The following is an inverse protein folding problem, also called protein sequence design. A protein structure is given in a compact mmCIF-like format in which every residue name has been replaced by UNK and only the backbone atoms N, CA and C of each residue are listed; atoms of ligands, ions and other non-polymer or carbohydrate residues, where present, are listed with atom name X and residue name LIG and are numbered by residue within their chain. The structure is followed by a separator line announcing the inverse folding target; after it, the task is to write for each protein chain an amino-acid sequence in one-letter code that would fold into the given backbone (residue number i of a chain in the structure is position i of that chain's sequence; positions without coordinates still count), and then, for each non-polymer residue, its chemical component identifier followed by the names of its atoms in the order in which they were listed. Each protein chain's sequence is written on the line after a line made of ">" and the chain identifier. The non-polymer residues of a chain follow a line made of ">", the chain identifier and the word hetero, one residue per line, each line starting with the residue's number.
data_IF_465757422292
#
_entry.id   IF_465757422292
#
_cell.length_a   1.000
_cell.length_b   1.000
_cell.length_c   1.000
_cell.angle_alpha   90.00
_cell.angle_beta   90.00
_cell.angle_gamma   90.00
#
_symmetry.space_group_name_H-M   'P 1'
#
loop_
_entity.id
_entity.type
_entity.pdbx_description
1 polymer ?
#
# COMPACT_ATOMS: atom_id res chain seq x y z
N UNK A 1 23.29 3.18 -15.52
CA UNK A 1 22.29 2.83 -15.42
C UNK A 1 21.95 2.96 -13.95
N UNK A 2 20.45 4.07 -13.90
CA UNK A 2 20.36 4.78 -12.89
C UNK A 2 18.80 3.96 -11.67
N UNK A 3 19.90 3.71 -10.97
CA UNK A 3 18.91 3.44 -9.17
C UNK A 3 17.46 3.44 -9.01
N UNK A 4 16.46 3.72 -9.70
CA UNK A 4 14.84 4.44 -9.94
C UNK A 4 14.20 3.39 -9.51
N UNK A 5 14.48 1.70 -9.57
CA UNK A 5 13.78 0.65 -8.79
C UNK A 5 13.90 0.89 -7.30
N UNK A 6 15.23 1.20 -6.12
CA UNK A 6 14.91 1.08 -5.18
C UNK A 6 14.00 2.35 -4.29
N UNK A 7 14.21 3.32 -4.90
CA UNK A 7 13.23 4.67 -4.12
C UNK A 7 11.58 3.93 -4.30
N UNK A 8 11.25 3.47 -5.48
CA UNK A 8 9.95 2.72 -5.40
C UNK A 8 9.02 1.71 -4.65
N UNK A 9 10.67 0.75 -4.18
CA UNK A 9 9.98 -0.37 -3.47
C UNK A 9 9.98 0.36 -1.88
N UNK A 10 10.37 1.17 -0.64
CA UNK A 10 10.27 1.87 0.04
C UNK A 10 9.41 2.46 0.27
N UNK A 11 8.66 3.57 -0.68
CA UNK A 11 7.79 4.55 -1.01
C UNK A 11 6.58 3.26 -1.35
N UNK A 12 7.04 2.57 -1.77
CA UNK A 12 5.32 1.58 -1.39
C UNK A 12 5.24 0.75 -0.49
N UNK A 13 5.87 0.69 0.56
CA UNK A 13 6.03 -0.19 1.78
C UNK A 13 5.49 0.90 2.49
N UNK A 14 6.04 1.84 2.56
CA UNK A 14 5.89 3.12 3.73
C UNK A 14 3.88 3.35 3.62
N UNK A 15 3.99 3.71 2.03
CA UNK A 15 2.75 4.20 2.19
C UNK A 15 1.52 3.63 2.05
N UNK A 16 1.38 2.49 0.98
CA UNK A 16 0.57 1.35 0.53
C UNK A 16 -0.08 1.10 1.90
N UNK A 17 0.49 0.27 2.98
CA UNK A 17 0.41 0.36 4.16
C UNK A 17 -0.62 1.20 4.99
N UNK A 18 -0.43 2.30 4.70
CA UNK A 18 -1.97 3.49 5.13
C UNK A 18 -3.32 3.42 4.90
N UNK A 19 -3.43 2.67 3.60
CA UNK A 19 -4.41 2.66 2.66
C UNK A 19 -5.26 1.38 3.80
N UNK A 20 -4.98 0.76 3.99
CA UNK A 20 -5.47 -0.52 3.82
C UNK A 20 -5.87 -1.26 5.14
N UNK A 21 -6.23 -1.80 5.95
CA UNK A 21 -6.49 -2.31 7.12
C UNK A 21 -7.93 -2.01 7.59
N UNK A 22 -8.68 -2.26 7.25
CA UNK A 22 -9.98 -1.83 8.08
C UNK A 22 -11.01 -0.96 7.83
N UNK A 23 -11.10 -0.89 6.73
CA UNK A 23 -12.33 0.15 6.22
C UNK A 23 -13.43 -0.14 4.98
N UNK A 24 -13.21 -1.00 4.39
CA UNK A 24 -14.06 -1.62 3.94
C UNK A 24 -14.36 -2.78 4.56
N UNK A 25 -15.88 -2.98 4.41
CA UNK A 25 -16.80 -4.08 5.03
C UNK A 25 -17.34 -4.97 4.56
N UNK A 26 -16.34 -4.87 2.68
CA UNK A 26 -17.20 -5.77 2.12
C UNK A 26 -16.02 -6.33 1.09
N UNK A 27 -15.72 -7.63 0.66
CA UNK A 27 -14.65 -8.18 -0.26
C UNK A 27 -14.58 -7.61 -1.87
N UNK A 28 -13.75 -7.95 -1.90
CA UNK A 28 -13.94 -7.02 -3.28
C UNK A 28 -12.70 -7.62 -4.33
N UNK A 29 -12.72 -6.98 -5.37
CA UNK A 29 -11.39 -6.97 -5.96
C UNK A 29 -11.51 -5.61 -7.26
N UNK A 30 -10.01 -5.54 -7.84
CA UNK A 30 -10.22 -4.14 -8.34
C UNK A 30 -8.58 -4.30 -9.26
N UNK A 31 -8.82 -3.35 -10.14
CA UNK A 31 -7.70 -2.52 -11.30
C UNK A 31 -7.14 -1.50 -9.97
N UNK A 32 -5.94 -1.26 -9.70
CA UNK A 32 -5.06 -0.07 -9.27
C UNK A 32 -4.13 0.38 -10.34
N UNK A 33 -4.73 1.95 -10.66
CA UNK A 33 -3.57 2.68 -11.18
C UNK A 33 -2.65 3.27 -10.06
N UNK A 34 -1.78 2.99 -9.90
CA UNK A 34 -0.71 3.97 -8.86
C UNK A 34 0.27 5.33 -9.89
N UNK A 35 0.42 6.28 -9.53
CA UNK A 35 1.07 7.17 -10.20
C UNK A 35 2.28 7.60 -8.84
N UNK A 36 3.39 7.12 -8.98
CA UNK A 36 4.35 7.17 -8.65
C UNK A 36 5.69 8.29 -9.62
N UNK A 37 5.86 9.30 -9.01
CA UNK A 37 7.19 10.58 -9.62
C UNK A 37 6.51 11.02 -11.42
N UNK A 38 5.27 10.68 -11.56
CA UNK A 38 4.68 11.05 -12.77
C UNK A 38 4.83 9.57 -13.88
N UNK A 39 4.42 8.41 -13.15
CA UNK A 39 4.98 7.43 -14.05
C UNK A 39 4.26 6.46 -13.04
N UNK A 40 2.74 6.09 -14.18
CA UNK A 40 2.17 5.15 -14.00
C UNK A 40 2.34 3.79 -14.20
N UNK A 41 1.68 3.02 -12.90
CA UNK A 41 1.70 1.43 -12.69
C UNK A 41 0.44 0.70 -12.84
N UNK A 42 0.03 -0.10 -13.01
CA UNK A 42 -1.10 -1.00 -13.14
C UNK A 42 -1.18 -2.02 -12.26
N UNK A 43 -1.57 -2.47 -11.58
CA UNK A 43 -1.73 -3.33 -10.59
C UNK A 43 -3.16 -4.09 -10.29
N UNK A 44 -3.12 -5.06 -9.64
CA UNK A 44 -4.62 -5.59 -9.27
C UNK A 44 -4.61 -5.89 -7.90
N UNK A 45 -5.87 -5.04 -6.95
CA UNK A 45 -6.88 -5.71 -5.37
C UNK A 45 -7.55 -6.50 -5.05
N UNK A 46 -7.05 -7.10 -4.36
CA UNK A 46 -8.34 -7.88 -3.86
C UNK A 46 -7.93 -7.97 -2.27
N UNK A 47 -9.85 -7.37 -1.76
CA UNK A 47 -9.61 -7.51 -0.45
C UNK A 47 -10.45 -8.43 0.43
N UNK A 48 -10.81 -8.86 1.53
CA UNK A 48 -11.31 -9.17 2.05
C UNK A 48 -11.30 -8.11 3.68
N UNK A 49 -12.72 -8.51 4.37
CA UNK A 49 -12.00 -7.62 6.01
C UNK A 49 -10.97 -8.52 6.70
N UNK A 50 -10.12 -7.81 6.87
CA UNK A 50 -8.85 -7.86 7.64
C UNK A 50 -7.95 -8.47 6.75
N UNK A 51 -7.92 -8.58 5.58
CA UNK A 51 -7.15 -9.42 4.48
C UNK A 51 -6.76 -8.77 3.51
N UNK A 52 -5.32 -7.97 2.75
CA UNK A 52 -5.53 -7.44 1.71
C UNK A 52 -4.32 -8.35 0.46
N UNK A 53 -4.62 -8.21 -0.66
CA UNK A 53 -3.30 -8.39 -1.73
C UNK A 53 -3.54 -7.51 -2.61
N UNK A 54 -2.44 -6.97 -3.14
CA UNK A 54 -2.11 -6.19 -4.06
C UNK A 54 -0.59 -6.86 -4.42
N UNK A 55 -1.26 -6.59 -5.80
CA UNK A 55 -0.09 -7.27 -7.40
C UNK A 55 0.11 -5.90 -8.16
N UNK A 56 1.15 -5.78 -8.47
CA UNK A 56 2.03 -4.60 -9.05
C UNK A 56 2.95 -4.93 -10.07
N UNK A 57 2.65 -3.96 -10.96
CA UNK A 57 3.11 -4.47 -12.38
C UNK A 57 4.25 -3.22 -12.69
N UNK A 58 5.38 -4.01 -11.97
CA UNK A 58 6.81 -3.27 -12.12
C UNK A 58 7.68 -3.59 -13.39
N UNK A 59 9.07 -2.57 -14.13
CA UNK A 59 9.24 -3.15 -15.22
C UNK A 59 9.90 -4.48 -14.95
N UNK A 60 10.98 -4.33 -13.74
CA UNK A 60 11.81 -5.04 -13.51
C UNK A 60 11.27 -6.41 -12.30
N UNK A 61 9.91 -6.21 -11.90
CA UNK A 61 9.74 -7.09 -10.94
C UNK A 61 7.94 -7.36 -10.71
N UNK A 62 7.06 -8.21 -10.17
CA UNK A 62 5.85 -7.85 -10.19
C UNK A 62 5.79 -8.57 -8.56
N UNK A 63 6.29 -7.63 -7.45
CA UNK A 63 5.57 -8.28 -6.34
C UNK A 63 4.61 -8.43 -6.05
N UNK A 64 3.91 -8.85 -4.67
CA UNK A 64 2.74 -9.25 -4.29
C UNK A 64 2.86 -8.68 -3.12
N UNK A 65 1.85 -7.76 -2.74
CA UNK A 65 1.86 -7.69 -0.68
C UNK A 65 0.71 -8.28 -0.24
N UNK A 66 1.11 -8.66 0.56
CA UNK A 66 0.01 -9.35 1.44
C UNK A 66 -0.03 -9.12 2.61
N UNK A 67 -1.37 -8.23 3.47
CA UNK A 67 -1.48 -7.95 4.36
C UNK A 67 -2.49 -8.40 5.03
N UNK A 68 -2.52 -8.53 6.16
CA UNK A 68 -3.57 -9.22 7.49
C UNK A 68 -3.71 -8.46 8.54
N UNK A 69 -5.06 -7.84 9.19
CA UNK A 69 -4.75 -7.34 10.27
C UNK A 69 -4.42 -8.10 11.33
N UNK A 70 -4.31 -9.10 11.87
CA UNK A 70 -3.96 -9.86 12.44
C UNK A 70 -3.04 -9.90 12.57
N UNK A 71 -1.93 -9.63 12.03
CA UNK A 71 -0.28 -9.96 11.70
C UNK A 71 0.61 -8.30 11.79
N UNK A 72 1.17 -8.25 13.00
CA UNK A 72 1.96 -6.98 12.75
C UNK A 72 2.79 -6.76 11.51
N UNK A 73 3.30 -7.44 10.65
CA UNK A 73 3.73 -7.84 9.63
C UNK A 73 3.36 -7.63 8.08
N UNK A 74 3.73 -7.32 7.43
CA UNK A 74 3.30 -7.22 6.06
C UNK A 74 4.31 -8.19 5.01
N UNK A 75 3.80 -8.84 4.46
CA UNK A 75 4.52 -9.91 3.62
C UNK A 75 4.55 -9.42 1.87
N UNK A 76 5.87 -9.02 1.38
CA UNK A 76 6.16 -8.78 0.13
C UNK A 76 7.14 -10.13 -0.59
N UNK A 77 6.12 -10.92 -1.79
CA UNK A 77 5.84 -12.16 -2.07
C UNK A 77 6.83 -11.59 -3.29
N UNK A 78 8.13 -12.19 -3.67
CA UNK A 78 8.72 -11.99 -5.01
C UNK A 78 8.44 -13.40 -5.95
N UNK A 79 7.57 -13.44 -6.41
CA UNK A 79 7.35 -14.97 -7.12
C UNK A 79 8.51 -15.42 -8.30
N UNK A 80 9.23 -14.59 -8.84
CA UNK A 80 10.12 -14.88 -9.36
C UNK A 80 11.31 -14.91 -9.64
N UNK A 81 11.47 -15.01 -8.03
CA UNK A 81 12.77 -15.00 -7.00
C UNK A 81 12.43 -16.38 -5.82
N UNK A 82 11.09 -16.60 -6.16
CA UNK A 82 10.46 -17.84 -4.78
C UNK A 82 10.63 -17.36 -3.34
N UNK A 83 10.67 -15.82 -3.29
CA UNK A 83 11.06 -15.20 -2.04
C UNK A 83 9.92 -14.73 -1.37
N UNK A 84 9.96 -14.68 -0.09
CA UNK A 84 9.37 -13.63 0.91
C UNK A 84 9.95 -12.99 1.58
N UNK A 85 9.57 -11.50 1.96
CA UNK A 85 10.14 -10.58 2.78
C UNK A 85 9.38 -10.17 3.69
N UNK A 86 9.35 -10.19 4.93
CA UNK A 86 8.00 -9.64 5.88
C UNK A 86 8.94 -8.11 6.29
N UNK A 87 7.84 -7.77 6.16
CA UNK A 87 8.40 -5.79 6.95
C UNK A 87 7.34 -5.76 7.51
N UNK A 88 8.28 -4.60 8.67
CA UNK A 88 6.79 -3.83 9.75
C UNK A 88 6.04 -3.08 9.14
N UNK A 89 4.60 -3.46 9.69
CA UNK A 89 3.58 -2.27 9.20
C UNK A 89 3.77 -0.98 9.61
N UNK A 90 3.68 0.26 9.12
CA UNK A 90 4.10 1.48 10.29
C UNK A 90 2.76 1.69 10.73
N UNK A 91 2.80 2.25 11.90
CA UNK A 91 1.99 3.00 12.62
C UNK A 91 1.31 3.88 11.69
N UNK A 92 1.65 3.90 10.30
CA UNK A 92 0.31 4.97 9.46
C UNK A 92 -0.51 4.51 9.36
N UNK A 93 -0.51 3.07 9.05
CA UNK A 93 -1.95 2.16 8.74
C UNK A 93 -3.02 2.35 9.62
N UNK A 94 -2.83 3.14 10.77
CA UNK A 94 -3.68 3.97 11.68
C UNK A 94 -4.56 4.71 11.12
N UNK A 95 -4.06 5.53 10.22
CA UNK A 95 -4.68 6.92 9.14
C UNK A 95 -6.33 6.21 9.04
N UNK A 96 -6.37 5.38 8.27
CA UNK A 96 -7.36 4.34 7.59
C UNK A 96 -8.28 4.01 8.67
N UNK A 97 -8.06 3.45 9.85
CA UNK A 97 -8.18 2.92 11.03
C UNK A 97 -8.73 3.93 12.14
N UNK A 98 -8.58 4.80 11.97
CA UNK A 98 -9.28 6.01 12.69
C UNK A 98 -9.76 6.96 12.05
N UNK A 99 -11.10 7.44 12.67
CA UNK A 99 -12.21 7.99 11.54
C UNK A 99 -11.64 9.84 12.39
N UNK A 100 -11.52 9.91 13.20
CA UNK A 100 -10.88 11.22 13.77
C UNK A 100 -9.80 12.11 13.24
N UNK A 101 -8.99 10.97 11.72
CA UNK A 101 -7.93 11.56 11.25
C UNK A 101 -8.70 12.02 9.81
N UNK A 102 -9.89 12.30 9.47
CA UNK A 102 -10.51 11.56 8.15
C UNK A 102 -11.79 13.11 8.65
N UNK A 103 -11.59 14.53 7.98
CA UNK A 103 -12.46 15.18 7.54
C UNK A 103 -13.31 15.18 6.36
N UNK A 104 -14.51 14.92 6.34
CA UNK A 104 -15.24 14.78 5.41
C UNK A 104 -15.53 16.38 4.52
N UNK A 105 -15.24 16.10 3.38
CA UNK A 105 -15.31 17.81 2.46
C UNK A 105 -15.67 17.74 1.02
N UNK A 106 -16.61 16.23 0.64
CA UNK A 106 -17.34 16.30 -0.66
C UNK A 106 -17.65 15.50 -0.77
N UNK A 107 -18.81 15.13 -1.77
CA UNK A 107 -18.75 13.66 -2.33
C UNK A 107 -18.74 14.00 -3.93
N UNK A 108 -17.79 13.05 -4.62
CA UNK A 108 -17.67 13.12 -6.03
C UNK A 108 -18.30 11.46 -6.49
N UNK A 109 -18.68 10.86 -8.09
CA UNK A 109 -19.30 9.99 -8.55
C UNK A 109 -17.61 9.59 -9.11
N UNK A 110 -16.83 8.40 -9.03
CA UNK A 110 -15.41 7.76 -9.91
C UNK A 110 -15.91 6.65 -10.00
N UNK A 111 -15.77 6.40 -11.81
CA UNK A 111 -16.01 5.48 -12.34
C UNK A 111 -17.52 4.99 -11.74
N UNK A 112 -18.78 5.60 -11.79
CA UNK A 112 -19.96 5.18 -11.20
C UNK A 112 -20.11 5.02 -10.01
N UNK A 113 -19.26 4.67 -9.21
CA UNK A 113 -19.25 4.35 -7.44
C UNK A 113 -19.37 6.15 -6.64
N UNK A 114 -20.44 6.01 -5.91
CA UNK A 114 -20.65 7.55 -5.21
C UNK A 114 -19.79 7.57 -4.16
N UNK A 115 -18.66 8.45 -4.00
CA UNK A 115 -17.67 8.42 -2.93
C UNK A 115 -17.74 9.76 -2.17
N UNK A 116 -17.40 9.61 -0.87
CA UNK A 116 -16.79 10.73 0.22
C UNK A 116 -15.46 10.89 0.20
N UNK A 117 -15.35 12.70 -0.14
CA UNK A 117 -13.86 12.76 -0.21
C UNK A 117 -13.55 13.31 1.48
N UNK A 118 -12.54 12.68 2.11
CA UNK A 118 -12.19 13.23 3.30
C UNK A 118 -10.27 13.56 3.19
N UNK A 119 -10.46 14.91 3.89
CA UNK A 119 -8.80 15.31 4.21
C UNK A 119 -8.26 14.44 5.17
N UNK A 120 -7.25 13.72 4.80
CA UNK A 120 -6.13 13.29 5.63
C UNK A 120 -5.01 13.57 5.83
N UNK A 121 -4.74 14.14 7.24
CA UNK A 121 -3.68 14.21 8.03
C UNK A 121 -2.91 13.78 9.03
N UNK A 122 -1.71 13.10 9.00
CA UNK A 122 -1.07 12.45 9.68
C UNK A 122 0.57 12.87 10.15
N UNK A 123 0.33 12.94 11.67
CA UNK A 123 1.90 13.53 12.08
C UNK A 123 2.17 12.70 12.95
N UNK A 124 3.55 11.21 12.21
CA UNK A 124 3.97 10.29 12.83
C UNK A 124 5.70 11.05 13.28
N UNK A 125 6.01 9.53 13.86
CA UNK A 125 7.63 10.10 14.18
C UNK A 125 8.52 9.37 12.62
N UNK A 126 7.75 9.46 11.62
CA UNK A 126 8.40 8.85 10.45
C UNK A 126 8.74 10.52 9.18
N UNK A 127 7.50 11.07 9.91
CA UNK A 127 6.87 12.26 8.82
C UNK A 127 5.59 12.23 8.60
N UNK A 128 5.20 13.89 8.02
CA UNK A 128 3.75 14.11 7.73
C UNK A 128 3.30 13.57 6.70
N UNK A 129 2.08 13.06 6.77
CA UNK A 129 1.17 12.91 5.72
C UNK A 129 0.09 13.54 5.21
N UNK A 130 0.00 14.05 4.07
CA UNK A 130 -1.40 15.13 3.94
C UNK A 130 -1.78 15.01 2.73
N UNK A 131 -3.03 14.62 2.20
CA UNK A 131 -3.85 14.41 0.85
C UNK A 131 -5.54 14.40 1.26
N UNK A 132 -6.14 13.70 0.63
CA UNK A 132 -7.16 13.68 -0.12
C UNK A 132 -7.20 11.97 -0.44
N UNK A 133 -8.13 11.19 0.21
CA UNK A 133 -9.02 10.13 0.16
C UNK A 133 -10.83 10.17 -0.07
N UNK A 134 -11.18 9.32 -1.32
CA UNK A 134 -12.26 8.83 -1.41
C UNK A 134 -12.58 7.32 -1.36
N UNK A 135 -13.83 7.34 -0.11
CA UNK A 135 -14.50 6.33 0.68
C UNK A 135 -15.93 5.99 -0.52
N UNK A 136 -16.04 4.71 -1.33
CA UNK A 136 -17.63 4.39 -1.32
C UNK A 136 -17.80 4.33 0.41
N UNK A 137 -19.55 4.14 0.24
CA UNK A 137 -20.49 3.60 1.33
C UNK A 137 -20.23 2.74 1.80
N UNK A 138 -19.20 1.85 1.37
CA UNK A 138 -18.69 0.24 1.97
C UNK A 138 -17.12 0.45 2.34
N UNK A 139 -17.02 1.76 2.55
CA UNK A 139 -15.42 1.89 2.82
C UNK A 139 -14.29 1.61 1.69
N UNK A 140 -15.08 1.15 0.91
CA UNK A 140 -14.07 0.36 -0.26
C UNK A 140 -13.15 2.25 -0.33
N UNK A 141 -11.89 1.83 -0.19
CA UNK A 141 -11.13 3.35 -0.68
C UNK A 141 -10.72 3.56 -2.55
N UNK A 142 -11.16 4.26 -2.93
CA UNK A 142 -12.13 4.35 -4.50
C UNK A 142 -10.53 5.27 -4.93
N UNK A 143 -9.63 6.19 -4.25
CA UNK A 143 -9.09 7.13 -5.33
C UNK A 143 -8.17 7.63 -3.91
N UNK A 144 -7.03 7.46 -3.83
CA UNK A 144 -6.29 8.61 -3.29
C UNK A 144 -4.99 9.49 -3.74
N UNK A 145 -4.95 11.21 -3.13
CA UNK A 145 -4.13 12.00 -3.65
C UNK A 145 -3.39 12.53 -2.75
N UNK A 146 -1.83 12.21 -2.42
CA UNK A 146 -1.26 12.78 -1.17
C UNK A 146 0.06 12.93 -1.21
N UNK A 147 0.68 13.32 -0.50
CA UNK A 147 2.33 13.88 -0.01
C UNK A 147 2.57 13.28 1.21
N UNK A 148 4.19 13.05 0.85
CA UNK A 148 4.43 12.52 2.17
C UNK A 148 5.69 13.04 2.85
N UNK A 149 6.17 13.84 3.76
CA UNK A 149 7.09 14.96 3.94
C UNK A 149 7.75 13.66 5.06
N UNK A 150 9.23 13.56 4.69
CA UNK A 150 9.63 12.83 6.09
C UNK A 150 10.48 13.97 6.56
N UNK A 151 11.08 13.32 7.92
CA UNK A 151 11.52 14.23 8.94
C UNK A 151 12.89 15.00 8.82
N UNK A 152 13.75 14.23 7.27
CA UNK A 152 14.66 14.85 7.07
C UNK A 152 14.26 15.87 5.83
N UNK A 153 13.08 16.40 5.32
CA UNK A 153 12.61 17.03 4.87
C UNK A 153 12.34 16.43 3.37
N UNK A 154 12.36 15.01 3.23
CA UNK A 154 12.54 14.40 1.23
C UNK A 154 10.68 14.41 1.54
N UNK A 155 10.62 14.76 0.05
CA UNK A 155 9.31 15.10 -0.36
C UNK A 155 8.66 14.05 -1.22
N UNK A 156 7.58 12.81 -1.17
CA UNK A 156 7.43 12.04 -1.94
C UNK A 156 5.70 12.04 -2.22
N UNK A 157 4.92 11.83 -3.34
CA UNK A 157 3.68 12.23 -3.70
C UNK A 157 3.07 10.78 -4.24
N UNK A 158 1.97 10.25 -3.76
CA UNK A 158 1.50 9.04 -4.39
C UNK A 158 -0.10 9.27 -4.63
N UNK A 159 -0.43 9.27 -5.91
CA UNK A 159 -1.72 9.06 -5.84
C UNK A 159 -1.94 7.50 -6.74
N UNK A 160 -3.35 6.98 -6.47
CA UNK A 160 -3.61 5.77 -6.86
C UNK A 160 -5.39 6.39 -6.95
N UNK A 161 -5.77 5.14 -8.12
CA UNK A 161 -6.76 4.92 -8.31
C UNK A 161 -7.23 3.58 -8.41
N UNK A 162 -8.40 3.22 -7.86
CA UNK A 162 -9.08 1.54 -8.51
C UNK A 162 -10.50 2.30 -9.51
N UNK A 163 -9.79 0.96 -10.18
CA UNK A 163 -11.06 0.75 -11.56
C UNK A 163 -11.70 -0.51 -11.46
N UNK A 164 -12.70 -0.50 -12.36
CA UNK A 164 -13.17 -1.82 -12.39
C UNK A 164 -13.49 -2.47 -11.10
N UNK A 165 -14.20 -2.09 -9.86
CA UNK A 165 -14.39 -2.22 -8.55
C UNK A 165 -15.14 -3.17 -8.82
N UNK A 166 -15.20 -4.49 -8.74
CA UNK A 166 -16.36 -5.72 -8.01
C UNK A 166 -16.60 -6.14 -6.57
N UNK A 167 -17.73 -6.07 -6.36
CA UNK A 167 -17.75 -6.59 -4.87
C UNK A 167 -18.30 -7.97 -5.07
N UNK A 168 -17.25 -8.37 -3.81
CA UNK A 168 -17.82 -9.91 -3.69
C UNK A 168 -16.71 -10.97 -2.89
N UNK A 169 -17.22 -12.06 -2.30
CA UNK A 169 -16.30 -13.01 -1.84
C UNK A 169 -14.87 -13.21 -2.35
N UNK A 170 -13.88 -13.32 -1.87
CA UNK A 170 -12.73 -13.76 -2.27
C UNK A 170 -12.14 -14.81 -1.84
N UNK A 171 -11.21 -16.29 -2.85
CA UNK A 171 -11.13 -17.20 -1.81
C UNK A 171 -9.90 -16.91 -0.65
N UNK A 172 -9.75 -17.22 0.11
CA UNK A 172 -9.02 -17.14 1.26
C UNK A 172 -7.58 -17.77 0.60
N UNK A 173 -7.15 -18.76 -0.13
CA UNK A 173 -6.16 -19.17 -0.91
C UNK A 173 -5.11 -17.76 -1.24
N UNK A 174 -6.23 -16.82 -2.04
CA UNK A 174 -5.24 -15.67 -2.65
C UNK A 174 -4.69 -14.67 -1.25
N UNK A 175 -4.66 -14.69 -0.35
CA UNK A 175 -4.07 -14.31 1.12
C UNK A 175 -2.87 -15.04 1.57
N UNK A 176 -2.76 -16.08 0.86
CA UNK A 176 -1.83 -17.23 1.86
C UNK A 176 -0.10 -16.84 0.92
N UNK A 177 0.89 -16.72 1.46
CA UNK A 177 2.19 -17.10 0.84
C UNK A 177 2.38 -18.65 0.66
N UNK A 178 3.18 -19.13 -0.56
CA UNK A 178 2.99 -20.30 -1.10
C UNK A 178 4.20 -21.14 0.26
N UNK A 179 3.83 -21.94 1.21
CA UNK A 179 5.12 -22.50 1.98
C UNK A 179 6.39 -23.20 1.60
N UNK A 180 6.48 -23.08 0.00
CA UNK A 180 7.76 -23.55 -0.85
C UNK A 180 8.98 -22.39 -0.83
N UNK A 181 7.74 -21.15 -0.45
CA UNK A 181 9.38 -19.75 -0.54
C UNK A 181 9.63 -19.38 0.67
N UNK A 182 11.12 -19.07 0.09
CA UNK A 182 12.45 -18.97 0.93
C UNK A 182 11.69 -17.53 1.70
N UNK A 183 11.70 -17.46 3.11
CA UNK A 183 11.59 -16.12 3.56
C UNK A 183 13.08 -15.39 3.92
N UNK A 184 13.29 -14.22 3.84
CA UNK A 184 14.37 -13.32 3.77
C UNK A 184 14.28 -12.34 4.64
N UNK A 185 14.97 -11.74 5.58
CA UNK A 185 14.49 -10.50 6.06
C UNK A 185 14.79 -9.66 5.57
N UNK A 186 14.45 -8.02 6.00
CA UNK A 186 14.09 -7.41 4.57
C UNK A 186 15.70 -6.64 3.98
N UNK A 187 16.47 -6.96 4.99
CA UNK A 187 17.87 -6.64 5.04
C UNK A 187 19.12 -7.00 3.78
N UNK A 188 18.46 -8.57 4.14
CA UNK A 188 19.04 -9.56 2.85
C UNK A 188 18.62 -9.55 2.15
N UNK A 189 17.03 -9.04 1.47
CA UNK A 189 16.53 -8.89 0.75
C UNK A 189 16.75 -7.49 -0.10
N UNK A 190 17.00 -6.69 0.73
CA UNK A 190 17.61 -5.72 -0.06
C UNK A 190 18.66 -5.05 -0.72
N UNK A 191 19.60 -5.88 -1.33
CA UNK A 191 20.34 -6.03 -2.49
C UNK A 191 19.96 -6.73 -3.99
N UNK A 192 18.56 -7.36 -3.26
CA UNK A 192 18.43 -8.57 -4.13
C UNK A 192 17.02 -7.60 -5.11
N UNK A 193 16.34 -6.02 -4.28
CA UNK A 193 15.76 -5.40 -4.68
C UNK A 193 16.36 -4.04 -5.03
N UNK A 194 17.51 -3.95 -4.94
CA UNK A 194 18.57 -2.55 -5.56
C UNK A 194 18.36 -1.54 -4.16
N UNK A 195 18.25 -1.69 -3.17
CA UNK A 195 17.64 -1.23 -2.13
C UNK A 195 18.83 -0.87 -1.59
N UNK A 196 19.96 0.29 -0.99
CA UNK A 196 20.59 0.49 -0.06
C UNK A 196 20.12 0.87 1.28
N UNK A 197 19.86 -0.18 2.26
CA UNK A 197 19.71 0.17 3.86
C UNK A 197 20.69 0.81 4.10
N UNK A 198 20.54 1.94 4.66
CA UNK A 198 21.55 2.54 5.82
C UNK A 198 21.85 1.86 7.07
N UNK A 199 23.08 1.75 7.12
CA UNK A 199 23.35 0.98 8.40
C UNK A 199 22.60 1.16 9.86
N UNK A 200 22.42 0.42 10.62
CA UNK A 200 21.79 0.70 12.10
C UNK A 200 22.63 1.61 12.45
N UNK A 201 22.17 2.46 13.54
CA UNK A 201 22.98 3.55 14.61
C UNK A 201 23.43 2.72 15.14
N UNK A 202 25.05 2.29 15.31
CA UNK A 202 25.40 1.59 16.27
C UNK A 202 25.12 1.94 17.71
N UNK A 203 24.66 1.32 18.42
CA UNK A 203 24.16 1.31 20.32
C UNK A 203 25.06 1.11 20.82
#
# INVERSE_FOLDING_TARGET
>A
MRTLAVSLLVLVSTHAQAETIGNARVGFTAERVLILDGRSFVGRMWHMPGEQRHEQDFPALKPVFILRADKPVGEVVLPQLHTVVEFALPSAAAILSHPDLRRPVGQESIDGITTTQYLVEDDSPEGRATGSLWLSRDGIPIKCVGKFETRNGKLSTINWQLHHVRIGRQAAALFEVPRSYTKLPVEAAAPLLGMRIAPAPAR
#
